data_IF_275617278915
#
_entry.id   IF_275617278915
#
_cell.length_a   1.000
_cell.length_b   1.000
_cell.length_c   1.000
_cell.angle_alpha   90.00
_cell.angle_beta   90.00
_cell.angle_gamma   90.00
#
_symmetry.space_group_name_H-M   'P 1'
#
loop_
_entity.id
_entity.type
_entity.pdbx_description
1 polymer ?
#
# COMPACT_ATOMS: atom_id res chain seq x y z
N UNK A 1 -16.80 -0.93 22.80
CA UNK A 1 -15.91 -1.18 21.90
C UNK A 1 -16.41 -1.30 20.63
N UNK A 2 -15.91 -0.42 19.57
CA UNK A 2 -16.40 -0.58 18.01
C UNK A 2 -15.31 -1.41 17.90
N UNK A 3 -15.11 -2.86 17.26
CA UNK A 3 -14.22 -3.44 15.90
C UNK A 3 -14.96 -3.06 14.43
N UNK A 4 -14.24 -2.79 13.63
CA UNK A 4 -14.32 -2.70 12.11
C UNK A 4 -13.64 -3.81 11.32
N UNK A 5 -14.43 -4.18 10.31
CA UNK A 5 -12.98 -4.53 9.32
C UNK A 5 -12.89 -4.22 8.74
N UNK A 6 -11.12 -4.03 9.15
CA UNK A 6 -10.61 -3.24 7.67
C UNK A 6 -9.53 -4.84 6.97
N UNK A 7 -9.45 -4.11 5.54
CA UNK A 7 -9.20 -5.10 4.40
C UNK A 7 -7.26 -4.70 4.49
N UNK A 8 -6.59 -6.07 4.96
CA UNK A 8 -4.98 -6.18 4.92
C UNK A 8 -4.42 -6.50 3.47
N UNK A 9 -4.08 -5.43 2.67
CA UNK A 9 -3.15 -5.27 1.21
C UNK A 9 -1.64 -5.25 1.63
N UNK A 10 -1.06 -6.49 0.74
CA UNK A 10 0.05 -6.53 0.78
C UNK A 10 0.69 -5.90 -0.66
N UNK A 11 2.30 -6.10 -0.64
CA UNK A 11 2.94 -5.70 -1.91
C UNK A 11 2.70 -5.01 -2.68
N UNK A 12 1.77 -4.00 -2.17
CA UNK A 12 1.67 -2.31 -3.10
C UNK A 12 2.77 -2.01 -3.90
N UNK A 13 2.99 -1.42 -4.67
CA UNK A 13 3.95 -0.99 -5.97
C UNK A 13 4.10 0.14 -5.11
N UNK A 14 5.10 0.91 -5.41
CA UNK A 14 5.75 2.13 -5.53
C UNK A 14 5.09 3.41 -5.57
N UNK A 15 4.64 3.21 -6.58
CA UNK A 15 3.53 4.42 -7.41
C UNK A 15 2.69 4.52 -6.57
N UNK A 16 1.68 3.61 -5.98
CA UNK A 16 0.56 2.86 -5.15
C UNK A 16 0.47 3.69 -3.63
N UNK A 17 2.37 3.35 -3.10
CA UNK A 17 1.97 3.73 -2.15
C UNK A 17 2.54 5.30 -2.07
N UNK A 18 3.36 5.79 -2.80
CA UNK A 18 3.41 6.94 -3.13
C UNK A 18 2.21 7.38 -3.15
N UNK A 19 1.30 7.66 -4.11
CA UNK A 19 -0.24 8.14 -3.60
C UNK A 19 -0.91 8.06 -2.69
N UNK A 20 -0.41 7.27 -2.40
CA UNK A 20 -1.01 6.97 -0.43
C UNK A 20 -0.69 7.42 0.58
N UNK A 21 0.67 8.03 0.54
CA UNK A 21 1.64 8.67 1.85
C UNK A 21 1.58 10.67 1.28
N UNK A 22 1.84 10.30 -0.29
CA UNK A 22 1.28 12.18 -0.54
C UNK A 22 0.12 12.28 -1.12
N UNK A 23 -0.04 13.49 -0.43
CA UNK A 23 -1.62 14.43 -0.81
C UNK A 23 -1.43 15.25 -1.79
N UNK A 24 -0.77 15.61 -3.01
CA UNK A 24 -0.24 16.57 -3.89
C UNK A 24 -1.45 16.66 -4.76
N UNK A 25 -2.20 15.22 -5.08
CA UNK A 25 -3.19 15.19 -5.64
C UNK A 25 -4.52 15.37 -5.00
N UNK A 26 -4.72 15.73 -4.00
CA UNK A 26 -5.74 15.62 -3.14
C UNK A 26 -6.62 17.14 -3.71
N UNK A 27 -7.51 16.73 -4.44
CA UNK A 27 -8.71 17.98 -4.74
C UNK A 27 -8.87 19.03 -3.67
N UNK A 28 -9.44 20.13 -4.16
CA UNK A 28 -9.52 21.18 -3.27
C UNK A 28 -11.13 20.79 -2.60
N UNK A 29 -11.54 20.68 -1.09
CA UNK A 29 -12.62 20.28 -0.94
C UNK A 29 -13.93 21.33 -1.10
N UNK A 30 -14.12 22.83 -1.46
CA UNK A 30 -14.37 23.40 -1.35
C UNK A 30 -14.89 23.78 -3.21
N UNK A 31 -14.31 23.21 -3.59
CA UNK A 31 -14.46 22.92 -5.69
C UNK A 31 -15.48 21.70 -5.66
N UNK A 32 -16.03 21.03 -4.27
CA UNK A 32 -16.90 19.34 -4.91
C UNK A 32 -17.96 19.88 -3.96
N UNK A 33 -19.42 19.97 -4.18
CA UNK A 33 -20.74 19.93 -3.61
C UNK A 33 -21.45 18.28 -3.21
N UNK A 34 -20.49 17.50 -3.96
CA UNK A 34 -21.19 16.40 -3.87
C UNK A 34 -20.39 15.12 -3.61
N UNK A 35 -20.67 13.92 -3.25
CA UNK A 35 -19.73 12.94 -3.31
C UNK A 35 -19.55 12.14 -5.04
N UNK A 36 -18.31 11.72 -4.76
CA UNK A 36 -17.19 11.22 -6.29
C UNK A 36 -18.19 10.03 -6.32
N UNK A 37 -18.74 9.02 -5.18
CA UNK A 37 -19.17 7.74 -5.67
C UNK A 37 -20.39 7.90 -5.66
N UNK A 38 -21.10 8.19 -4.75
CA UNK A 38 -22.78 8.27 -4.60
C UNK A 38 -23.20 9.03 -5.27
N UNK A 39 -23.12 10.43 -5.83
CA UNK A 39 -23.17 11.75 -5.84
C UNK A 39 -24.34 12.41 -5.28
N UNK A 40 -24.50 12.08 -3.79
CA UNK A 40 -24.97 12.96 -3.21
C UNK A 40 -24.45 14.26 -2.26
N UNK A 41 -25.22 15.06 -2.41
CA UNK A 41 -24.68 16.56 -1.95
C UNK A 41 -24.19 15.96 -0.43
N UNK A 42 -23.25 17.46 -0.25
CA UNK A 42 -22.53 17.19 0.95
C UNK A 42 -23.43 18.90 1.81
N UNK A 43 -24.63 18.15 2.73
CA UNK A 43 -25.13 18.88 3.36
C UNK A 43 -24.04 19.38 4.74
N UNK A 44 -24.50 18.61 5.40
CA UNK A 44 -23.46 18.62 6.75
C UNK A 44 -22.64 17.47 7.13
N UNK A 45 -22.50 16.65 6.35
CA UNK A 45 -21.50 15.20 6.18
C UNK A 45 -20.49 15.91 5.70
N UNK A 46 -19.34 15.16 6.94
CA UNK A 46 -17.78 15.90 6.32
C UNK A 46 -17.25 15.41 5.58
N UNK A 47 -16.96 16.06 4.28
CA UNK A 47 -16.25 16.00 3.09
C UNK A 47 -15.01 15.00 3.74
N UNK A 48 -14.74 13.87 2.96
CA UNK A 48 -13.51 13.33 3.14
C UNK A 48 -12.65 12.82 2.08
N UNK A 49 -11.43 12.74 1.61
CA UNK A 49 -10.48 12.50 0.56
C UNK A 49 -10.09 10.82 0.42
N UNK A 50 -10.56 10.38 -1.20
CA UNK A 50 -9.90 9.06 -0.84
C UNK A 50 -8.32 9.18 -1.40
N UNK A 51 -7.48 8.51 -0.31
CA UNK A 51 -6.79 8.82 -0.51
C UNK A 51 -5.37 8.08 -1.70
N UNK A 52 -6.06 6.99 -2.53
CA UNK A 52 -5.58 7.01 -3.96
C UNK A 52 -5.74 8.02 -4.78
N UNK A 53 -6.97 7.92 -4.93
CA UNK A 53 -7.86 8.85 -6.25
C UNK A 53 -7.52 10.84 -5.87
N UNK A 54 -7.35 11.05 -4.57
CA UNK A 54 -7.64 12.46 -4.18
C UNK A 54 -8.82 13.01 -4.12
N UNK A 55 -9.98 12.55 -4.93
CA UNK A 55 -11.53 12.61 -4.66
C UNK A 55 -11.47 12.67 -3.16
N UNK A 56 -13.39 14.16 -3.18
CA UNK A 56 -14.01 14.07 -1.96
C UNK A 56 -14.92 12.83 -2.03
N UNK A 57 -15.11 12.20 -0.65
CA UNK A 57 -16.13 11.23 -0.92
C UNK A 57 -17.26 11.31 0.44
N UNK A 58 -18.16 10.80 0.51
CA UNK A 58 -18.60 10.59 1.98
C UNK A 58 -18.06 9.35 2.36
N UNK A 59 -18.40 9.26 3.96
CA UNK A 59 -17.89 8.36 5.47
C UNK A 59 -18.51 7.07 4.67
N UNK A 60 -19.52 6.65 4.05
CA UNK A 60 -20.08 5.74 3.80
C UNK A 60 -19.82 4.89 2.37
N UNK A 61 -19.13 5.91 1.36
CA UNK A 61 -18.50 5.57 0.21
C UNK A 61 -16.97 5.49 0.58
N UNK A 62 -16.59 5.34 1.44
CA UNK A 62 -14.94 4.94 1.88
C UNK A 62 -14.91 3.93 3.16
N UNK A 63 -14.07 3.04 2.38
CA UNK A 63 -13.44 1.75 3.16
C UNK A 63 -11.45 1.85 3.54
N UNK A 64 -11.85 1.42 4.57
CA UNK A 64 -10.60 1.43 5.04
C UNK A 64 -9.45 0.13 5.11
N UNK A 65 -8.14 0.48 4.62
CA UNK A 65 -7.48 -0.51 4.25
C UNK A 65 -6.23 -0.30 5.44
N UNK A 66 -5.24 -1.82 5.54
CA UNK A 66 -4.60 -2.05 6.31
C UNK A 66 -3.15 -2.38 5.38
N UNK A 67 -2.00 -1.21 4.70
CA UNK A 67 -1.41 -1.64 3.81
C UNK A 67 -0.06 -1.52 4.16
N UNK A 68 0.72 -2.50 3.93
CA UNK A 68 2.02 -3.34 3.66
C UNK A 68 2.72 -3.12 2.61
N UNK A 69 3.47 -2.28 2.30
CA UNK A 69 4.47 -1.91 1.15
C UNK A 69 5.80 -1.08 1.27
N UNK A 70 6.57 -1.51 -0.16
CA UNK A 70 7.75 -0.97 -0.05
C UNK A 70 7.44 0.81 -0.75
N UNK A 71 8.16 2.11 -0.07
CA UNK A 71 8.26 2.73 -0.48
C UNK A 71 9.69 3.97 -0.29
N UNK A 72 9.53 4.74 -0.89
CA UNK A 72 10.60 5.79 -0.98
C UNK A 72 10.27 7.08 0.05
N UNK A 73 11.13 6.75 0.94
CA UNK A 73 11.71 7.96 1.95
C UNK A 73 11.96 8.87 1.35
N UNK A 74 12.01 10.25 2.35
CA UNK A 74 12.46 11.74 2.10
C UNK A 74 13.47 11.50 2.06
N UNK A 75 14.78 10.90 1.96
CA UNK A 75 16.05 10.45 1.75
C UNK A 75 16.22 9.70 0.44
N UNK A 76 15.31 9.37 -0.04
CA UNK A 76 15.69 8.74 -1.29
C UNK A 76 15.93 7.06 -1.19
N UNK A 77 15.83 6.41 -0.09
CA UNK A 77 16.13 5.19 0.24
C UNK A 77 15.08 4.48 0.29
N UNK A 78 14.77 3.42 -0.31
CA UNK A 78 14.06 2.12 -0.04
C UNK A 78 13.41 1.56 1.43
N UNK A 79 12.21 1.72 1.55
CA UNK A 79 11.60 1.58 3.37
C UNK A 79 10.66 0.71 2.76
N UNK A 80 10.07 0.08 3.91
CA UNK A 80 8.97 -0.72 3.77
C UNK A 80 8.44 -0.50 5.15
N UNK A 81 7.02 -0.01 4.88
CA UNK A 81 5.99 0.16 5.96
C UNK A 81 4.83 -0.84 6.54
N UNK A 82 5.28 -1.16 7.76
CA UNK A 82 4.28 -2.09 8.26
C UNK A 82 3.43 -1.27 8.81
N UNK A 83 2.31 -1.93 8.52
CA UNK A 83 0.63 -1.27 9.10
C UNK A 83 0.27 0.10 9.20
N UNK A 84 0.76 0.40 7.56
CA UNK A 84 0.04 1.89 7.23
C UNK A 84 -1.26 2.01 6.94
N UNK A 85 -2.67 2.69 7.29
CA UNK A 85 -3.84 2.91 7.56
C UNK A 85 -3.93 3.84 6.50
N UNK A 86 -4.68 3.14 5.23
CA UNK A 86 -5.04 4.19 4.34
C UNK A 86 -6.91 3.79 4.01
N UNK A 87 -7.33 5.08 3.89
CA UNK A 87 -8.77 5.11 3.40
C UNK A 87 -9.38 5.50 2.04
N UNK A 88 -9.67 4.80 1.05
CA UNK A 88 -10.19 4.63 -0.12
C UNK A 88 -11.51 4.68 -0.61
N UNK A 89 -12.26 5.66 -1.66
CA UNK A 89 -13.17 5.42 -1.83
C UNK A 89 -13.34 3.69 -2.17
N UNK A 90 -14.90 3.83 -2.58
CA UNK A 90 -15.58 1.78 -2.98
C UNK A 90 -14.96 1.65 -4.52
N UNK A 91 -14.99 2.74 -5.48
CA UNK A 91 -14.18 2.42 -6.88
C UNK A 91 -12.43 2.29 -6.39
N UNK A 92 -11.85 3.14 -5.72
CA UNK A 92 -10.21 2.63 -6.07
C UNK A 92 -10.18 1.39 -5.26
N UNK A 93 -11.10 0.59 -4.54
CA UNK A 93 -10.88 -0.06 -3.48
C UNK A 93 -11.06 -1.05 -4.46
N UNK A 94 -11.96 -1.36 -5.46
CA UNK A 94 -12.71 -2.20 -6.71
C UNK A 94 -11.50 -2.04 -6.97
N UNK A 95 -11.14 -1.17 -7.87
CA UNK A 95 -9.85 -1.28 -9.02
C UNK A 95 -8.28 -2.04 -8.79
N UNK A 96 -8.56 -1.33 -7.64
CA UNK A 96 -6.59 -1.15 -7.11
C UNK A 96 -6.44 -2.43 -5.94
N UNK A 97 -7.15 -2.62 -5.09
CA UNK A 97 -6.93 -3.00 -3.68
C UNK A 97 -7.85 -4.70 -3.81
N UNK A 98 -9.42 -4.92 -4.16
CA UNK A 98 -9.80 -5.79 -4.25
C UNK A 98 -8.85 -7.01 -4.89
N UNK A 99 -8.49 -7.10 -5.72
CA UNK A 99 -7.62 -8.25 -5.87
C UNK A 99 -6.02 -8.24 -4.88
N UNK A 100 -5.59 -7.60 -4.56
CA UNK A 100 -4.94 -7.50 -3.59
C UNK A 100 -4.96 -7.83 -1.55
N UNK A 101 -6.26 -7.68 -1.79
CA UNK A 101 -6.75 -7.95 -0.39
C UNK A 101 -6.28 -9.53 0.41
N UNK A 102 -5.31 -9.74 1.18
CA UNK A 102 -5.19 -10.80 1.17
C UNK A 102 -5.71 -11.27 2.48
N UNK A 103 -6.65 -10.55 3.26
CA UNK A 103 -7.69 -10.43 4.39
C UNK A 103 -8.39 -9.60 4.91
N UNK A 104 -9.18 -9.63 6.01
CA UNK A 104 -10.11 -8.69 7.43
C UNK A 104 -9.28 -9.02 8.22
N UNK A 105 -9.24 -7.89 9.22
CA UNK A 105 -8.78 -8.08 10.70
C UNK A 105 -9.66 -6.97 11.43
N UNK A 106 -10.14 -7.17 12.30
CA UNK A 106 -10.56 -6.40 13.10
C UNK A 106 -9.69 -5.24 13.71
N UNK A 107 -9.88 -3.93 13.96
CA UNK A 107 -9.66 -3.10 14.57
C UNK A 107 -10.21 -2.61 15.80
N UNK A 108 -9.88 -2.69 16.38
CA UNK A 108 -10.20 -2.21 17.99
C UNK A 108 -10.09 -0.72 18.39
N UNK A 109 -11.14 -0.07 17.73
CA UNK A 109 -11.42 1.24 18.34
C UNK A 109 -11.25 1.67 20.05
N UNK A 110 -10.29 1.65 21.08
CA UNK A 110 -10.03 2.19 21.87
C UNK A 110 -10.38 3.73 22.38
N UNK A 111 -11.85 3.80 23.15
CA UNK A 111 -12.18 4.95 23.12
C UNK A 111 -11.95 6.08 23.91
N UNK A 112 -10.58 6.49 24.60
CA UNK A 112 -9.25 7.27 24.98
C UNK A 112 -8.25 7.65 24.33
N UNK A 113 -8.19 7.60 23.07
CA UNK A 113 -7.49 7.90 22.45
C UNK A 113 -7.93 8.47 20.47
N UNK A 114 -9.69 8.91 21.27
CA UNK A 114 -10.35 10.03 20.52
C UNK A 114 -9.75 11.58 20.35
N UNK A 115 -8.46 11.41 19.88
CA UNK A 115 -8.46 13.68 19.24
C UNK A 115 -9.11 12.74 17.59
N UNK A 116 -9.94 13.83 18.08
CA UNK A 116 -10.34 14.70 16.74
C UNK A 116 -9.17 15.72 16.31
N UNK A 117 -8.45 15.61 16.37
CA UNK A 117 -7.17 16.62 16.08
C UNK A 117 -5.60 15.41 15.44
N UNK A 118 -5.94 13.98 15.29
CA UNK A 118 -4.63 13.47 14.62
C UNK A 118 -4.78 12.50 13.50
N UNK A 119 -6.19 12.35 13.18
CA UNK A 119 -5.90 12.28 11.27
C UNK A 119 -5.48 13.31 10.80
N UNK A 120 -5.89 14.61 11.12
CA UNK A 120 -4.90 15.88 10.43
C UNK A 120 -3.52 16.57 10.86
N UNK A 121 -3.29 15.38 12.06
CA UNK A 121 -1.85 15.25 12.86
C UNK A 121 -0.51 14.67 12.47
N UNK A 122 -1.02 13.32 11.42
CA UNK A 122 0.53 12.74 11.10
C UNK A 122 1.27 13.61 9.39
N UNK A 123 1.14 14.62 9.34
CA UNK A 123 1.67 15.84 8.36
C UNK A 123 2.69 16.15 8.90
N UNK A 124 2.94 16.37 9.99
CA UNK A 124 4.34 16.97 10.28
C UNK A 124 5.05 16.29 11.64
N UNK A 125 5.73 15.23 12.09
CA UNK A 125 6.59 15.01 12.90
C UNK A 125 7.07 13.16 12.44
N UNK A 126 7.58 13.10 11.53
CA UNK A 126 8.17 11.98 11.65
C UNK A 126 9.96 12.03 11.81
N UNK A 127 10.40 12.56 13.16
CA UNK A 127 11.45 12.72 13.79
C UNK A 127 11.06 12.13 15.51
N UNK A 128 11.83 11.29 15.56
CA UNK A 128 12.01 11.12 17.43
C UNK A 128 10.61 10.13 18.01
N UNK A 129 10.64 9.16 17.49
CA UNK A 129 10.46 7.98 18.95
C UNK A 129 10.66 6.75 18.63
N UNK A 130 11.93 6.03 18.33
CA UNK A 130 11.93 4.87 18.35
C UNK A 130 13.37 4.61 19.34
N UNK A 131 13.37 5.24 20.21
CA UNK A 131 14.63 4.79 20.96
C UNK A 131 14.20 4.23 22.39
N UNK A 132 13.59 3.28 22.32
CA UNK A 132 13.48 2.42 23.73
C UNK A 132 12.75 1.12 23.14
N UNK A 133 13.43 -0.44 23.67
CA UNK A 133 14.49 -0.50 24.10
C UNK A 133 15.18 -2.52 23.54
N UNK A 134 15.91 -2.01 22.40
CA UNK A 134 16.19 -3.46 22.31
C UNK A 134 17.12 -4.24 23.29
N UNK A 135 16.31 -5.08 23.67
CA UNK A 135 17.65 -6.30 24.87
C UNK A 135 18.38 -6.75 24.14
N UNK A 136 19.56 -5.77 25.73
CA UNK A 136 21.11 -5.93 25.31
C UNK A 136 21.21 -7.64 25.25
N UNK A 137 21.81 -8.23 23.87
CA UNK A 137 22.35 -9.39 23.76
C UNK A 137 23.79 -9.58 24.78
N UNK A 138 23.99 -10.40 25.73
CA UNK A 138 25.57 -10.20 26.09
C UNK A 138 25.74 -11.07 25.24
N UNK A 139 27.15 -10.54 24.80
CA UNK A 139 28.17 -11.98 24.02
C UNK A 139 28.98 -12.75 25.05
N UNK A 140 28.35 -13.67 24.16
CA UNK A 140 28.85 -14.67 24.31
C UNK A 140 29.74 -15.20 23.47
N UNK A 141 31.01 -14.91 23.02
CA UNK A 141 32.07 -15.08 21.73
C UNK A 141 31.60 -16.66 21.69
N UNK A 142 31.02 -17.48 21.02
CA UNK A 142 31.10 -18.34 20.46
C UNK A 142 31.84 -18.59 19.11
N UNK A 143 33.27 -19.07 19.46
CA UNK A 143 34.28 -19.60 18.44
C UNK A 143 33.29 -20.22 17.03
N UNK A 144 32.53 -19.48 16.18
CA UNK A 144 32.69 -20.08 14.91
C UNK A 144 33.78 -20.40 14.12
N UNK A 145 33.95 -21.49 13.21
CA UNK A 145 35.53 -21.86 12.43
C UNK A 145 34.52 -21.53 10.75
N UNK A 146 35.43 -20.90 9.57
CA UNK A 146 35.75 -20.31 8.88
C UNK A 146 34.78 -20.98 7.78
N UNK A 147 33.72 -20.44 7.73
CA UNK A 147 32.87 -20.52 6.35
C UNK A 147 33.42 -21.00 4.92
N UNK A 148 33.69 -21.89 4.51
CA UNK A 148 34.02 -21.42 2.55
C UNK A 148 32.82 -20.86 2.20
N UNK A 149 33.44 -19.96 1.16
CA UNK A 149 32.67 -19.18 0.10
C UNK A 149 32.38 -20.52 -1.14
N UNK A 150 30.85 -20.66 -1.11
CA UNK A 150 30.60 -21.19 -2.26
C UNK A 150 30.22 -20.03 -3.50
N UNK A 151 30.95 -20.02 -4.09
CA UNK A 151 30.40 -19.19 -5.52
C UNK A 151 29.14 -20.27 -6.03
N UNK A 152 28.06 -18.69 -5.86
CA UNK A 152 26.74 -19.42 -6.95
C UNK A 152 27.36 -18.30 -8.38
N UNK A 153 27.65 -19.57 -9.28
CA UNK A 153 27.89 -19.01 -10.79
C UNK A 153 26.22 -18.71 -10.96
N UNK A 154 25.41 -17.39 -12.16
CA UNK A 154 24.99 -17.11 -12.68
C UNK A 154 24.86 -17.82 -14.13
N UNK A 155 23.79 -18.74 -13.98
CA UNK A 155 23.81 -20.02 -14.94
C UNK A 155 23.12 -18.84 -16.13
N UNK A 156 23.83 -18.14 -17.01
CA UNK A 156 22.75 -17.93 -18.34
C UNK A 156 21.81 -18.83 -19.23
N UNK A 157 20.71 -18.36 -19.14
CA UNK A 157 20.02 -19.51 -19.77
C UNK A 157 20.77 -19.86 -21.59
N UNK A 158 20.61 -21.12 -21.62
CA UNK A 158 21.20 -21.52 -23.29
C UNK A 158 20.42 -21.26 -24.30
N UNK A 159 20.90 -20.90 -25.56
CA UNK A 159 20.25 -20.51 -26.19
C UNK A 159 18.97 -21.01 -26.47
N UNK A 160 18.90 -22.48 -26.68
CA UNK A 160 17.74 -23.86 -26.72
C UNK A 160 16.85 -22.77 -26.11
N UNK A 161 16.56 -22.84 -25.03
CA UNK A 161 15.64 -22.14 -23.72
C UNK A 161 15.04 -20.84 -24.17
N UNK A 162 15.85 -20.14 -24.79
CA UNK A 162 15.61 -18.50 -25.28
C UNK A 162 15.01 -19.00 -26.45
N UNK A 163 15.28 -19.54 -27.37
CA UNK A 163 14.15 -20.17 -28.49
C UNK A 163 13.05 -20.58 -28.49
N UNK A 164 12.74 -21.24 -27.44
CA UNK A 164 11.78 -21.99 -27.15
C UNK A 164 10.60 -20.71 -26.52
N UNK A 165 11.03 -19.63 -25.69
CA UNK A 165 10.24 -18.41 -25.39
C UNK A 165 9.95 -17.55 -25.76
N UNK A 166 10.83 -17.27 -27.32
CA UNK A 166 10.50 -16.46 -28.12
C UNK A 166 9.36 -16.94 -29.29
N UNK A 167 9.13 -18.42 -29.18
CA UNK A 167 8.49 -19.12 -29.73
C UNK A 167 7.24 -19.17 -29.09
N UNK A 168 7.06 -19.72 -28.17
CA UNK A 168 5.61 -19.22 -27.44
C UNK A 168 4.97 -17.86 -27.36
N UNK A 169 5.84 -17.09 -27.63
CA UNK A 169 5.72 -15.56 -27.39
C UNK A 169 4.98 -15.18 -28.20
N UNK A 170 5.47 -15.84 -29.69
CA UNK A 170 4.76 -15.27 -31.05
C UNK A 170 3.81 -16.09 -31.63
N UNK A 171 3.89 -17.25 -30.80
CA UNK A 171 2.65 -18.22 -31.32
C UNK A 171 1.27 -17.63 -30.18
N UNK A 172 1.74 -16.98 -29.14
CA UNK A 172 0.81 -15.94 -28.09
C UNK A 172 -0.14 -14.96 -28.86
N UNK A 173 1.33 -13.74 -29.53
CA UNK A 173 0.62 -12.85 -30.99
C UNK A 173 -0.31 -13.31 -31.87
N UNK A 174 -0.32 -14.53 -32.53
CA UNK A 174 -0.40 -14.71 -33.57
C UNK A 174 -2.07 -15.24 -33.25
N UNK A 175 -2.03 -15.96 -32.29
CA UNK A 175 -3.40 -16.55 -31.34
C UNK A 175 -4.84 -14.79 -31.39
N UNK A 176 -3.89 -13.80 -30.76
CA UNK A 176 -4.60 -12.69 -30.29
C UNK A 176 -5.17 -12.09 -31.51
N UNK A 177 -4.41 -12.09 -32.72
CA UNK A 177 -4.55 -11.48 -34.23
C UNK A 177 -5.72 -12.11 -34.91
N UNK A 178 -5.87 -13.50 -34.72
CA UNK A 178 -7.06 -14.24 -35.49
C UNK A 178 -8.57 -13.78 -34.56
N UNK A 179 -8.59 -13.54 -33.44
CA UNK A 179 -10.02 -13.42 -32.51
C UNK A 179 -10.47 -11.77 -32.93
N UNK A 180 -9.91 -11.37 -33.48
CA UNK A 180 -10.60 -9.59 -34.07
C UNK A 180 -11.02 -10.01 -35.96
N UNK A 181 -11.05 -11.01 -36.23
CA UNK A 181 -11.93 -10.80 -37.71
C UNK A 181 -13.29 -11.86 -37.69
#
# INVERSE_FOLDING_TARGET
>A
MVCRPVSFVQDLNLLMMDRLLHREHWVEPDERYQCNTCFQYFHLDPKKHCYMCGEIVCGDCRTRLLIEGRYMNDVGVMAFHHGFTAKVCHPCYFTFFSARAVGFFEVEKHPKYDSHRLEDRCDADYGVLWSQSLPTIQEKVAKLAPIEATKKAHLRPSASEQRQFDERFTNKVRSMTRNHR
#
